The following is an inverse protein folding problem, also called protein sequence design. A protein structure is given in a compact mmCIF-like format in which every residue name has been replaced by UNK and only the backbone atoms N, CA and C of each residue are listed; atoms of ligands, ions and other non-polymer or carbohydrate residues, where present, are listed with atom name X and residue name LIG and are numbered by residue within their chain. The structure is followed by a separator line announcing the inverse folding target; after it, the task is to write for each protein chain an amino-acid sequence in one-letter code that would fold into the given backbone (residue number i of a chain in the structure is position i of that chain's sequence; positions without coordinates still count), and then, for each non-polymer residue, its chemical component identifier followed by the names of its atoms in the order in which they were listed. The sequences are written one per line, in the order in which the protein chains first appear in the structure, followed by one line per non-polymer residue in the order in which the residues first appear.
data_IF_599715903217
#
_entry.id   IF_599715903217
#
_cell.length_a   1.000
_cell.length_b   1.000
_cell.length_c   1.000
_cell.angle_alpha   90.00
_cell.angle_beta   90.00
_cell.angle_gamma   90.00
#
_symmetry.space_group_name_H-M   'P 1'
#
loop_
_entity.id
_entity.type
_entity.pdbx_description
1 polymer ?
#
# COMPACT_ATOMS: atom_id res chain seq x y z
N UNK A 1 13.44 -12.05 17.61
CA UNK A 1 12.17 -11.75 16.55
C UNK A 1 10.77 -12.16 17.76
N UNK A 2 10.46 -11.55 18.02
CA UNK A 2 8.57 -11.88 18.55
C UNK A 2 8.37 -13.57 17.85
N UNK A 3 7.67 -14.22 18.84
CA UNK A 3 7.06 -15.54 18.55
C UNK A 3 6.08 -15.25 18.13
N UNK A 4 5.05 -15.79 16.57
CA UNK A 4 3.88 -15.62 15.65
C UNK A 4 3.16 -15.26 17.28
N UNK A 5 3.11 -16.18 18.06
CA UNK A 5 2.08 -16.72 19.01
C UNK A 5 1.45 -15.44 20.05
N UNK A 6 2.50 -14.38 20.31
CA UNK A 6 2.17 -12.90 20.44
C UNK A 6 1.96 -12.22 20.05
N UNK A 7 1.92 -12.11 18.29
CA UNK A 7 1.70 -11.17 17.64
C UNK A 7 0.23 -10.03 18.03
N UNK A 8 0.38 -8.61 18.38
CA UNK A 8 -0.80 -8.18 18.44
C UNK A 8 -1.59 -8.57 17.16
N UNK A 9 -3.07 -8.35 17.64
CA UNK A 9 -4.06 -8.52 16.29
C UNK A 9 -4.06 -7.18 15.14
N UNK A 10 -3.90 -7.88 14.42
CA UNK A 10 -4.36 -6.77 13.08
C UNK A 10 -5.46 -6.76 12.82
N UNK A 11 -6.58 -6.68 13.69
CA UNK A 11 -7.84 -6.51 13.46
C UNK A 11 -8.29 -4.90 13.58
N UNK A 12 -7.63 -3.77 14.39
CA UNK A 12 -7.35 -2.86 13.98
C UNK A 12 -7.09 -2.25 13.02
N UNK A 13 -5.82 -2.64 12.21
CA UNK A 13 -5.42 -2.48 10.99
C UNK A 13 -6.80 -2.32 9.96
N UNK A 14 -7.33 -3.62 10.01
CA UNK A 14 -8.23 -3.46 9.24
C UNK A 14 -9.63 -2.95 9.27
N UNK A 15 -9.63 -2.60 10.00
CA UNK A 15 -10.91 -1.62 10.84
C UNK A 15 -10.47 -0.15 10.22
N UNK A 16 -9.37 0.70 10.19
CA UNK A 16 -9.00 1.88 10.09
C UNK A 16 -9.35 2.44 8.76
N UNK A 17 -9.31 3.65 8.56
CA UNK A 17 -10.16 4.11 6.90
C UNK A 17 -8.92 4.90 6.70
N UNK A 18 -8.04 4.83 5.80
CA UNK A 18 -7.24 5.24 4.85
C UNK A 18 -7.30 6.35 3.94
N UNK A 19 -7.76 7.63 3.35
CA UNK A 19 -8.19 8.19 1.86
C UNK A 19 -7.23 7.86 1.22
N UNK A 20 -8.25 7.32 -0.01
CA UNK A 20 -7.08 7.07 -1.35
C UNK A 20 -6.71 7.98 -1.48
N UNK A 21 -6.27 8.67 -3.14
CA UNK A 21 -4.96 9.43 -3.70
C UNK A 21 -6.72 10.31 -4.31
N UNK A 22 -7.64 10.19 -4.32
CA UNK A 22 -8.80 10.77 -4.48
C UNK A 22 -9.33 11.53 -3.22
N UNK A 23 -9.16 11.34 -2.47
CA UNK A 23 -9.55 11.61 -0.81
C UNK A 23 -11.16 10.62 -0.88
N UNK A 24 -10.85 9.36 -1.79
CA UNK A 24 -12.31 8.73 -0.68
C UNK A 24 -11.98 7.78 0.55
N UNK A 25 -12.09 7.63 1.52
CA UNK A 25 -12.03 6.47 2.78
C UNK A 25 -12.00 5.17 2.38
N UNK A 26 -10.89 4.58 2.09
CA UNK A 26 -10.59 2.98 2.36
C UNK A 26 -10.42 1.87 3.25
N UNK A 27 -11.16 1.51 3.77
CA UNK A 27 -10.32 0.19 4.86
C UNK A 27 -9.89 -0.90 3.85
N UNK A 28 -9.19 -1.26 4.46
CA UNK A 28 -7.95 -2.35 4.54
C UNK A 28 -8.72 -3.74 4.13
N UNK A 29 -10.09 -3.53 4.96
CA UNK A 29 -11.17 -4.76 5.22
C UNK A 29 -11.44 -5.31 3.79
N UNK A 30 -11.22 -4.40 2.84
CA UNK A 30 -11.76 -5.07 1.34
C UNK A 30 -10.66 -5.87 0.92
N UNK A 31 -9.25 -5.87 1.37
CA UNK A 31 -8.66 -7.11 1.14
C UNK A 31 -8.25 -8.26 2.05
N UNK A 32 -9.60 -8.26 2.69
CA UNK A 32 -9.54 -9.43 3.50
C UNK A 32 -9.81 -10.74 2.45
N UNK A 33 -8.72 -11.86 3.09
CA UNK A 33 -8.93 -13.22 2.08
C UNK A 33 -7.58 -13.58 1.23
N UNK A 34 -6.85 -12.12 1.23
CA UNK A 34 -5.91 -11.68 0.08
C UNK A 34 -4.88 -11.56 0.57
N UNK A 35 -3.54 -12.12 0.23
CA UNK A 35 -2.23 -11.93 0.68
C UNK A 35 -1.55 -10.38 0.42
N UNK A 36 -1.62 -9.14 1.11
CA UNK A 36 -1.56 -8.29 1.08
C UNK A 36 0.36 -7.86 1.66
N UNK A 37 0.84 -7.01 0.51
CA UNK A 37 2.16 -6.51 1.01
C UNK A 37 1.59 -4.73 0.79
N UNK A 38 1.97 -4.75 2.38
CA UNK A 38 1.76 -3.00 2.66
C UNK A 38 3.37 -3.04 2.51
N UNK A 39 3.16 -1.01 1.19
CA UNK A 39 4.46 -0.77 1.64
C UNK A 39 4.38 0.60 1.91
N UNK A 40 5.29 1.21 3.37
CA UNK A 40 4.83 2.24 3.82
C UNK A 40 6.14 3.44 2.99
N UNK A 41 5.19 4.61 2.21
CA UNK A 41 6.52 5.29 1.51
C UNK A 41 6.21 6.74 1.42
N UNK A 42 7.12 7.69 1.31
CA UNK A 42 6.69 8.90 0.84
C UNK A 42 7.55 9.84 -0.41
N UNK A 43 6.89 10.92 -0.79
CA UNK A 43 7.85 11.34 -2.03
C UNK A 43 8.80 12.20 -1.83
N UNK A 44 9.10 11.88 -0.80
CA UNK A 44 10.97 12.55 -0.48
C UNK A 44 12.37 11.13 -0.07
N UNK A 45 11.42 9.79 -0.07
CA UNK A 45 11.93 8.29 0.18
C UNK A 45 12.53 8.11 -0.78
N UNK A 46 13.30 8.34 -1.38
CA UNK A 46 14.54 7.95 -2.81
C UNK A 46 14.35 6.09 -2.62
N UNK A 47 14.68 5.36 -1.79
CA UNK A 47 14.61 4.24 -1.87
C UNK A 47 13.63 3.06 -1.90
N UNK A 48 12.33 4.00 -1.49
CA UNK A 48 10.87 3.98 -1.58
C UNK A 48 10.62 3.81 -3.09
N UNK A 49 10.91 4.68 -3.63
CA UNK A 49 10.09 4.63 -5.11
C UNK A 49 11.47 4.05 -6.29
N UNK A 50 12.63 3.72 -5.38
CA UNK A 50 13.27 2.92 -6.41
C UNK A 50 12.67 1.02 -5.93
N UNK A 51 11.76 0.87 -5.01
CA UNK A 51 11.13 -0.12 -5.01
C UNK A 51 10.35 -1.04 -5.71
N UNK A 52 9.30 1.10 -5.85
CA UNK A 52 7.46 0.65 -6.18
C UNK A 52 7.40 0.00 -7.62
N UNK A 53 8.68 -0.02 -8.79
CA UNK A 53 8.67 -0.55 -9.93
C UNK A 53 8.14 -1.99 -9.77
N UNK A 54 9.31 -2.80 -8.57
CA UNK A 54 9.40 -3.86 -7.96
C UNK A 54 8.64 -4.67 -7.96
N UNK A 55 7.51 -4.18 -7.08
CA UNK A 55 6.37 -4.01 -5.59
C UNK A 55 5.34 -4.27 -7.48
N UNK A 56 5.39 -3.26 -8.13
CA UNK A 56 4.11 -2.98 -9.24
C UNK A 56 4.20 -4.56 -9.83
N UNK A 57 5.34 -4.84 -10.91
CA UNK A 57 5.50 -6.03 -11.30
C UNK A 57 5.57 -7.57 -10.17
N UNK A 58 5.49 -7.15 -9.19
CA UNK A 58 5.61 -8.75 -8.38
C UNK A 58 3.49 -8.74 -7.92
N UNK A 59 3.27 -7.54 -7.91
CA UNK A 59 1.52 -7.43 -7.99
C UNK A 59 1.24 -7.71 -9.35
N UNK A 60 1.52 -7.56 -10.69
CA UNK A 60 1.26 -8.06 -12.21
C UNK A 60 1.29 -9.20 -12.23
N UNK A 61 2.36 -10.26 -11.44
CA UNK A 61 2.79 -11.29 -11.92
C UNK A 61 2.11 -12.32 -10.49
N UNK A 62 1.28 -11.71 -9.91
CA UNK A 62 0.70 -12.60 -8.52
C UNK A 62 -0.88 -12.19 -8.74
N UNK A 63 -1.47 -11.48 -9.21
CA UNK A 63 -2.77 -10.92 -9.68
C UNK A 63 -3.97 -12.19 -9.62
N UNK A 64 -3.55 -13.78 -9.87
CA UNK A 64 -4.00 -14.94 -9.97
C UNK A 64 -3.89 -15.50 -8.98
N UNK A 65 -2.92 -15.16 -7.96
CA UNK A 65 -2.43 -16.04 -6.71
C UNK A 65 -2.72 -14.95 -5.51
N UNK A 66 -3.85 -14.31 -5.78
CA UNK A 66 -5.04 -13.53 -4.72
C UNK A 66 -3.82 -12.73 -3.67
N UNK A 67 -3.16 -12.20 -4.56
CA UNK A 67 -1.93 -11.10 -3.80
C UNK A 67 -2.51 -9.73 -3.97
N UNK A 68 -1.94 -9.05 -3.34
CA UNK A 68 -2.15 -7.62 -3.39
C UNK A 68 -1.16 -6.91 -2.76
N UNK A 69 -0.69 -5.73 -3.72
CA UNK A 69 0.01 -4.55 -3.36
C UNK A 69 -0.59 -3.54 -2.87
N UNK A 70 -0.30 -2.70 -1.52
CA UNK A 70 -1.00 -1.58 -1.34
C UNK A 70 -0.01 -0.60 -0.75
N UNK A 71 0.54 0.67 -1.19
CA UNK A 71 1.19 1.11 -0.89
C UNK A 71 0.54 2.51 -0.54
N UNK A 72 0.88 2.71 1.32
CA UNK A 72 0.25 3.55 2.10
C UNK A 72 1.31 4.65 2.09
N UNK A 73 0.92 6.41 1.90
CA UNK A 73 1.42 7.06 1.86
C UNK A 73 1.73 8.12 3.41
N UNK A 74 3.09 7.97 3.86
CA UNK A 74 2.89 8.66 4.94
C UNK A 74 3.02 10.34 4.78
N UNK A 75 3.14 11.07 3.42
CA UNK A 75 3.31 12.18 3.27
C UNK A 75 2.35 12.96 3.14
N UNK A 76 2.09 14.81 3.07
CA UNK A 76 0.81 15.59 2.72
C UNK A 76 0.23 14.99 1.41
N UNK A 77 -1.01 14.79 1.48
CA UNK A 77 -1.99 14.29 -0.03
C UNK A 77 -1.68 15.06 -0.89
N UNK A 78 -1.42 16.53 -0.88
CA UNK A 78 -1.01 17.29 -1.96
C UNK A 78 0.12 17.01 -3.14
N UNK A 79 1.50 16.41 -2.10
CA UNK A 79 2.51 16.61 -2.13
C UNK A 79 2.33 14.86 -3.04
N UNK A 80 1.66 14.13 -2.60
CA UNK A 80 1.49 12.53 -3.03
C UNK A 80 1.15 12.57 -4.70
N UNK A 81 -0.35 13.46 -4.50
CA UNK A 81 -1.34 13.46 -5.35
C UNK A 81 -0.12 14.05 -6.99
N UNK A 82 0.79 15.19 -6.61
CA UNK A 82 1.61 15.91 -7.23
C UNK A 82 2.69 14.48 -7.70
N UNK A 83 3.16 13.39 -7.18
CA UNK A 83 3.87 12.59 -7.30
C UNK A 83 3.38 12.07 -8.42
N UNK A 84 1.87 11.40 -7.86
CA UNK A 84 1.45 10.33 -8.78
C UNK A 84 0.98 10.55 -9.97
N UNK A 85 0.74 11.84 -10.44
CA UNK A 85 0.68 12.71 -11.72
C UNK A 85 1.83 12.76 -12.47
N UNK A 86 2.66 12.51 -12.00
CA UNK A 86 3.99 12.42 -12.72
C UNK A 86 4.67 10.30 -13.01
N UNK A 87 3.78 9.85 -12.21
CA UNK A 87 4.25 8.51 -12.73
C UNK A 87 3.11 7.79 -12.57
N UNK A 88 2.79 7.08 -14.17
CA UNK A 88 1.55 7.15 -14.77
C UNK A 88 1.40 5.30 -14.32
N UNK A 89 2.51 4.79 -13.50
CA UNK A 89 2.21 3.00 -13.65
C UNK A 89 2.09 2.68 -12.15
N UNK A 90 1.86 3.18 -11.22
CA UNK A 90 1.17 2.81 -10.40
C UNK A 90 -0.19 2.50 -10.02
N UNK A 91 -0.05 1.20 -9.61
CA UNK A 91 -1.47 0.40 -9.87
C UNK A 91 -2.91 -0.07 -8.81
N UNK A 92 -1.98 0.42 -7.25
CA UNK A 92 -2.74 0.50 -6.19
C UNK A 92 -1.96 1.13 -5.72
N UNK A 93 -2.65 2.45 -5.01
CA UNK A 93 -1.83 3.29 -3.67
C UNK A 93 -2.95 3.99 -3.30
N UNK A 94 -2.93 3.48 -2.29
CA UNK A 94 -4.28 4.28 -0.91
C UNK A 94 -3.31 5.58 0.02
#
# INVERSE_FOLDING_TARGET
MPSEKNAPSTAPLYTSMINDPDGKPQSLKQFQDKTIVLNFWATWCEPCREEMPELSKVYAENKSKNLVVVGIAIDEEKAVKSYLKKQRWITLYL
#
